data_IF_393215957409
#
_entry.id   IF_393215957409
#
_cell.length_a   1.000
_cell.length_b   1.000
_cell.length_c   1.000
_cell.angle_alpha   90.00
_cell.angle_beta   90.00
_cell.angle_gamma   90.00
#
_symmetry.space_group_name_H-M   'P 1'
#
loop_
_entity.id
_entity.type
_entity.pdbx_description
1 polymer ?
#
# COMPACT_ATOMS: atom_id res chain seq x y z
N UNK A 1 1.63 31.65 -23.64
CA UNK A 1 2.68 30.23 -23.74
C UNK A 1 2.94 29.85 -22.98
N UNK A 2 4.13 30.41 -22.60
CA UNK A 2 4.61 30.27 -21.23
C UNK A 2 4.11 29.83 -19.50
N UNK A 3 2.85 30.27 -19.47
CA UNK A 3 2.47 29.91 -18.19
C UNK A 3 1.68 28.77 -18.33
N UNK A 4 1.00 28.31 -19.58
CA UNK A 4 0.41 27.25 -19.97
C UNK A 4 1.23 26.11 -20.09
N UNK A 5 2.94 26.56 -20.59
CA UNK A 5 3.90 25.14 -20.22
C UNK A 5 4.29 24.93 -19.03
N UNK A 6 4.02 25.76 -18.08
CA UNK A 6 4.85 25.79 -16.78
C UNK A 6 3.61 24.59 -15.87
N UNK A 7 2.16 25.83 -16.03
CA UNK A 7 1.25 24.75 -15.38
C UNK A 7 1.10 23.15 -15.88
N UNK A 8 1.17 22.72 -17.32
CA UNK A 8 1.54 21.46 -18.10
C UNK A 8 2.26 20.63 -17.49
N UNK A 9 3.69 21.22 -17.17
CA UNK A 9 4.70 20.85 -16.65
C UNK A 9 4.79 19.94 -15.25
N UNK A 10 3.87 21.05 -14.23
CA UNK A 10 3.98 21.01 -13.02
C UNK A 10 2.96 19.78 -12.87
N UNK A 11 1.35 19.84 -13.75
CA UNK A 11 0.60 18.79 -13.34
C UNK A 11 0.99 17.14 -13.91
N UNK A 12 2.02 17.40 -14.94
CA UNK A 12 2.73 15.79 -15.88
C UNK A 12 3.47 15.84 -14.14
N UNK A 13 3.96 16.23 -13.86
CA UNK A 13 5.20 15.93 -12.78
C UNK A 13 4.33 14.61 -11.47
N UNK A 14 3.30 15.90 -11.49
CA UNK A 14 2.62 15.08 -10.45
C UNK A 14 2.15 13.81 -10.49
N UNK A 15 1.46 13.47 -11.97
CA UNK A 15 0.85 12.34 -12.09
C UNK A 15 2.06 11.25 -12.10
N UNK A 16 3.39 11.67 -12.57
CA UNK A 16 4.09 10.08 -12.38
C UNK A 16 4.78 10.30 -10.98
N UNK A 17 4.72 11.54 -10.18
CA UNK A 17 5.31 11.21 -9.02
C UNK A 17 4.09 10.59 -8.09
N UNK A 18 2.60 10.33 -8.46
CA UNK A 18 1.58 9.52 -7.71
C UNK A 18 1.94 8.22 -8.35
N UNK A 19 2.15 7.88 -9.63
CA UNK A 19 2.13 6.81 -10.51
C UNK A 19 3.28 6.06 -9.80
N UNK A 20 4.40 6.49 -9.64
CA UNK A 20 5.69 5.99 -9.17
C UNK A 20 5.55 5.73 -7.86
N UNK A 21 4.84 6.61 -6.96
CA UNK A 21 4.75 6.22 -5.40
C UNK A 21 3.79 5.15 -5.46
N UNK A 22 2.39 4.92 -5.43
CA UNK A 22 1.21 4.01 -6.02
C UNK A 22 2.31 2.44 -6.02
N UNK A 23 2.85 2.61 -7.29
CA UNK A 23 3.83 1.04 -6.99
C UNK A 23 4.90 0.56 -6.56
N UNK A 24 5.35 1.50 -5.75
CA UNK A 24 6.15 1.22 -4.38
C UNK A 24 5.44 1.31 -3.07
N UNK A 25 4.63 1.69 -2.83
CA UNK A 25 3.66 1.35 -1.72
C UNK A 25 3.15 0.12 -1.73
N UNK A 26 2.31 0.38 -3.14
CA UNK A 26 1.66 -1.16 -3.57
C UNK A 26 2.72 -2.53 -3.26
N UNK A 27 3.66 -2.34 -4.09
CA UNK A 27 4.58 -3.56 -3.73
C UNK A 27 5.42 -3.82 -2.51
N UNK A 28 5.60 -3.15 -1.89
CA UNK A 28 6.16 -3.00 -0.28
C UNK A 28 4.73 -3.79 0.59
N UNK A 29 3.71 -2.97 0.00
CA UNK A 29 2.23 -3.93 1.09
C UNK A 29 2.17 -5.21 0.45
N UNK A 30 2.15 -5.53 -0.68
CA UNK A 30 2.11 -6.81 -1.18
C UNK A 30 2.81 -7.86 -0.55
N UNK A 31 4.21 -7.28 -0.07
CA UNK A 31 5.27 -8.55 -0.18
C UNK A 31 5.41 -8.96 1.04
N UNK A 32 4.85 -8.36 1.93
CA UNK A 32 4.81 -7.96 3.51
C UNK A 32 3.61 -8.54 3.81
N UNK A 33 2.01 -8.02 3.38
CA UNK A 33 0.98 -8.79 3.17
C UNK A 33 0.77 -10.03 2.87
N UNK A 34 1.43 -10.62 2.10
CA UNK A 34 1.17 -12.39 1.41
C UNK A 34 1.94 -13.15 3.00
N UNK A 35 3.37 -12.61 3.45
CA UNK A 35 3.76 -13.44 4.47
C UNK A 35 2.96 -13.32 5.57
N UNK A 36 2.58 -11.86 5.67
CA UNK A 36 1.99 -11.90 7.25
C UNK A 36 0.42 -12.77 6.94
N UNK A 37 -0.05 -12.72 5.83
CA UNK A 37 -1.37 -13.64 5.60
C UNK A 37 -0.72 -14.85 6.13
N UNK A 38 0.19 -15.74 5.12
CA UNK A 38 0.54 -17.07 5.27
C UNK A 38 0.67 -17.30 7.17
N UNK A 39 1.13 -16.41 7.65
CA UNK A 39 1.49 -16.28 9.49
C UNK A 39 -0.16 -16.44 10.33
N UNK A 40 -0.43 -15.58 9.73
CA UNK A 40 -1.78 -15.40 10.66
C UNK A 40 -3.36 -16.26 10.56
N UNK A 41 -3.15 -16.30 8.90
CA UNK A 41 -4.74 -17.15 8.22
C UNK A 41 -4.02 -18.55 8.31
N UNK A 42 -2.85 -18.97 7.75
CA UNK A 42 -2.19 -20.35 8.03
C UNK A 42 -2.02 -20.89 9.18
N UNK A 43 -2.06 -19.99 10.47
CA UNK A 43 -1.63 -19.93 11.63
C UNK A 43 -3.39 -20.34 12.77
N UNK A 44 -3.91 -19.53 12.20
CA UNK A 44 -5.94 -19.97 12.78
C UNK A 44 -6.21 -21.07 12.03
N UNK A 45 -6.44 -21.28 10.69
CA UNK A 45 -6.48 -22.81 9.74
C UNK A 45 -5.50 -23.76 10.75
N UNK A 46 -4.75 -23.90 10.66
CA UNK A 46 -4.08 -25.33 11.56
C UNK A 46 -4.29 -25.29 13.12
N UNK A 47 -4.40 -24.13 13.79
CA UNK A 47 -4.02 -24.72 15.39
C UNK A 47 -5.88 -24.37 15.57
N UNK A 48 -6.73 -23.68 15.41
CA UNK A 48 -8.25 -23.45 15.15
C UNK A 48 -9.09 -24.25 15.14
N UNK A 49 -8.62 -24.64 13.54
CA UNK A 49 -9.90 -25.20 12.95
C UNK A 49 -9.12 -26.89 12.73
N UNK A 50 -7.79 -27.07 12.83
CA UNK A 50 -7.29 -28.54 12.20
C UNK A 50 -7.59 -28.65 11.10
N UNK A 51 -7.37 -28.24 10.07
CA UNK A 51 -7.52 -28.17 8.66
C UNK A 51 -5.75 -28.13 8.52
N UNK A 52 -5.66 -29.74 8.32
CA UNK A 52 -4.05 -30.28 8.09
C UNK A 52 -3.57 -29.69 6.23
N UNK A 53 -4.95 -29.56 5.67
CA UNK A 53 -4.77 -29.97 4.19
C UNK A 53 -3.93 -28.40 3.58
N UNK A 54 -3.00 -28.65 3.25
CA UNK A 54 -1.81 -27.37 2.79
C UNK A 54 -2.74 -26.68 1.56
N UNK A 55 -3.11 -27.36 0.61
CA UNK A 55 -3.97 -27.03 -0.48
C UNK A 55 -4.84 -25.69 -0.09
N UNK A 56 -6.23 -26.43 1.04
CA UNK A 56 -7.02 -25.66 1.67
C UNK A 56 -6.62 -24.58 2.81
N UNK A 57 -5.76 -24.34 2.75
CA UNK A 57 -5.12 -23.48 3.45
C UNK A 57 -4.64 -22.12 2.53
N UNK A 58 -3.52 -22.65 1.60
CA UNK A 58 -2.97 -22.03 0.56
C UNK A 58 -4.63 -21.19 -0.36
N UNK A 59 -5.30 -21.61 -0.73
CA UNK A 59 -6.77 -21.31 -1.35
C UNK A 59 -7.46 -19.94 -0.43
N UNK A 60 -7.22 -20.71 0.97
CA UNK A 60 -8.05 -19.55 1.84
C UNK A 60 -7.08 -18.06 1.90
N UNK A 61 -5.53 -18.56 2.29
CA UNK A 61 -4.65 -17.21 1.73
C UNK A 61 -4.77 -16.50 0.62
N UNK A 62 -5.34 -17.64 -0.42
CA UNK A 62 -5.30 -16.46 -1.85
C UNK A 62 -6.93 -15.78 -2.09
N UNK A 63 -7.74 -16.69 -1.51
CA UNK A 63 -8.83 -15.84 -1.09
C UNK A 63 -9.08 -14.15 -0.17
N UNK A 64 -8.26 -14.63 1.17
CA UNK A 64 -8.43 -13.41 1.74
C UNK A 64 -7.20 -12.70 1.14
N UNK A 65 -6.57 -12.86 0.37
CA UNK A 65 -5.61 -11.79 -0.32
C UNK A 65 -6.26 -10.77 -1.33
N UNK A 66 -7.16 -11.87 -2.08
CA UNK A 66 -8.19 -11.04 -3.19
C UNK A 66 -9.43 -10.61 -2.55
N UNK A 67 -9.51 -10.39 -0.99
CA UNK A 67 -10.60 -9.90 -0.36
C UNK A 67 -11.73 -10.88 -1.01
N UNK A 68 -11.68 -11.63 -1.22
CA UNK A 68 -13.01 -12.74 -1.66
C UNK A 68 -13.61 -13.60 -0.31
N UNK A 69 -13.56 -12.82 0.82
CA UNK A 69 -13.79 -13.17 2.04
C UNK A 69 -15.12 -14.06 1.84
N UNK A 70 -16.23 -13.58 1.17
CA UNK A 70 -17.22 -14.17 1.25
C UNK A 70 -16.94 -16.16 0.38
N UNK A 71 -16.02 -15.84 -0.17
CA UNK A 71 -15.94 -17.45 -0.56
C UNK A 71 -15.42 -18.01 0.23
N UNK A 72 -14.39 -17.68 0.99
CA UNK A 72 -14.22 -18.53 2.46
C UNK A 72 -15.37 -19.05 3.02
N UNK A 73 -16.15 -19.13 2.82
CA UNK A 73 -17.35 -20.01 3.68
C UNK A 73 -17.92 -21.12 2.25
N UNK A 74 -17.18 -21.27 1.02
CA UNK A 74 -17.69 -22.37 0.21
C UNK A 74 -16.19 -23.69 0.63
N UNK A 75 -15.10 -23.47 1.51
CA UNK A 75 -14.13 -24.14 1.79
C UNK A 75 -14.32 -25.20 2.18
N UNK A 76 -14.02 -26.30 2.56
CA UNK A 76 -14.13 -27.13 3.24
C UNK A 76 -13.28 -26.85 4.66
N UNK A 77 -14.10 -27.43 5.56
CA UNK A 77 -13.55 -27.06 7.06
C UNK A 77 -13.64 -25.74 7.42
N UNK A 78 -14.52 -24.68 6.54
CA UNK A 78 -14.99 -23.71 7.41
C UNK A 78 -16.51 -23.77 6.95
N UNK A 79 -17.16 -24.35 5.82
CA UNK A 79 -18.78 -24.52 5.21
C UNK A 79 -19.55 -24.76 6.04
N UNK A 80 -20.31 -24.29 7.07
CA UNK A 80 -21.22 -24.44 7.94
C UNK A 80 -20.57 -23.89 9.35
N UNK A 81 -19.30 -23.90 9.49
CA UNK A 81 -19.21 -23.07 11.01
C UNK A 81 -18.77 -21.97 11.14
N UNK A 82 -20.24 -21.15 11.48
CA UNK A 82 -19.93 -19.71 11.47
C UNK A 82 -18.72 -18.89 12.32
N UNK A 83 -18.25 -19.45 13.51
CA UNK A 83 -17.00 -19.48 14.37
C UNK A 83 -16.06 -19.21 13.77
N UNK A 84 -15.70 -20.63 12.64
CA UNK A 84 -14.11 -20.70 11.87
C UNK A 84 -13.96 -19.37 11.24
N UNK A 85 -15.39 -19.15 10.89
CA UNK A 85 -15.84 -18.09 9.56
C UNK A 85 -14.98 -16.60 10.10
N UNK A 86 -15.45 -16.66 11.16
CA UNK A 86 -15.09 -14.85 11.94
C UNK A 86 -13.66 -15.38 12.32
N UNK A 87 -13.18 -16.27 12.59
CA UNK A 87 -11.60 -16.08 13.29
C UNK A 87 -11.22 -16.23 12.09
N UNK A 88 -11.07 -16.45 10.71
CA UNK A 88 -10.44 -16.59 9.77
C UNK A 88 -10.31 -15.16 9.03
N UNK A 89 -11.35 -14.51 9.27
CA UNK A 89 -11.70 -12.89 8.83
C UNK A 89 -10.91 -12.08 10.19
N UNK A 90 -11.29 -12.57 11.04
CA UNK A 90 -10.51 -11.99 12.47
C UNK A 90 -8.97 -11.89 12.10
N UNK A 91 -8.29 -12.98 11.61
CA UNK A 91 -6.91 -13.30 11.66
C UNK A 91 -6.76 -12.40 10.20
N UNK A 92 -7.58 -12.37 9.09
CA UNK A 92 -6.90 -11.40 7.78
C UNK A 92 -7.09 -10.02 7.98
N UNK A 93 -8.01 -9.20 9.17
CA UNK A 93 -7.71 -8.21 9.60
C UNK A 93 -6.96 -7.94 10.39
N UNK A 94 -6.32 -8.93 11.27
CA UNK A 94 -5.22 -8.75 12.11
C UNK A 94 -3.96 -8.37 10.31
N UNK A 95 -4.18 -9.76 10.04
CA UNK A 95 -2.70 -9.64 8.62
C UNK A 95 -2.50 -8.27 7.95
N UNK A 96 -4.05 -7.47 7.60
CA UNK A 96 -3.95 -6.70 7.07
C UNK A 96 -3.45 -5.36 7.94
N UNK A 97 -4.11 -5.31 9.39
CA UNK A 97 -3.79 -3.85 9.71
C UNK A 97 -1.71 -3.87 10.34
N UNK A 98 -1.20 -5.27 9.93
CA UNK A 98 0.45 -5.41 10.76
C UNK A 98 0.38 -4.58 9.40
N UNK A 99 0.45 -5.17 8.20
CA UNK A 99 0.73 -5.11 6.87
C UNK A 99 0.67 -3.56 6.40
N UNK A 100 0.00 -3.03 7.02
CA UNK A 100 -0.40 -1.42 6.51
C UNK A 100 0.76 -0.34 7.18
N UNK A 101 1.21 -0.48 8.58
CA UNK A 101 2.45 -0.06 8.87
C UNK A 101 3.22 0.02 8.47
N UNK A 102 4.04 -0.82 7.29
CA UNK A 102 5.31 -0.79 6.60
C UNK A 102 5.15 0.39 5.37
N UNK A 103 3.54 0.59 5.30
CA UNK A 103 3.25 1.36 4.17
C UNK A 103 3.67 2.84 5.11
N UNK A 104 3.01 2.83 5.83
CA UNK A 104 3.16 4.13 6.80
C UNK A 104 4.90 4.24 6.72
N UNK A 105 5.66 3.21 7.24
CA UNK A 105 7.53 3.87 7.21
C UNK A 105 7.82 4.17 5.77
N UNK A 106 7.61 3.27 5.11
CA UNK A 106 7.79 3.99 3.69
C UNK A 106 7.87 5.41 3.03
N UNK A 107 5.99 6.13 3.67
CA UNK A 107 6.02 7.12 3.39
C UNK A 107 6.73 8.35 4.52
N UNK A 108 7.27 7.80 5.46
CA UNK A 108 8.01 8.67 6.40
C UNK A 108 9.34 8.91 5.76
N UNK A 109 9.86 7.45 4.93
CA UNK A 109 11.26 7.80 4.28
C UNK A 109 10.78 8.46 3.28
N UNK A 110 10.11 8.38 2.04
CA UNK A 110 9.75 9.43 1.37
C UNK A 110 9.63 10.79 1.70
N UNK A 111 9.14 11.28 2.65
CA UNK A 111 8.85 12.25 3.26
C UNK A 111 10.15 13.38 4.01
N UNK A 112 11.04 12.38 4.62
CA UNK A 112 12.31 12.52 5.14
C UNK A 112 13.02 12.90 4.07
N UNK A 113 13.76 12.02 2.72
CA UNK A 113 14.38 12.43 1.65
C UNK A 113 13.55 13.84 0.95
N UNK A 114 12.61 13.78 0.85
CA UNK A 114 12.24 15.87 0.55
C UNK A 114 12.35 16.51 1.54
N UNK A 115 12.54 16.56 2.72
CA UNK A 115 13.38 17.53 3.66
C UNK A 115 14.41 17.30 3.28
N UNK A 116 15.98 16.48 3.32
CA UNK A 116 17.09 16.44 3.25
C UNK A 116 17.23 17.43 1.85
N UNK A 117 16.46 16.91 0.65
CA UNK A 117 16.13 17.63 -0.42
C UNK A 117 16.49 19.12 -0.32
N UNK A 118 15.27 19.55 0.53
CA UNK A 118 14.91 20.97 0.52
C UNK A 118 16.09 21.80 1.25
N UNK A 119 16.56 21.13 1.96
CA UNK A 119 18.09 21.34 2.42
C UNK A 119 19.44 22.05 1.85
N UNK A 120 19.37 21.41 0.89
CA UNK A 120 20.15 21.04 -0.62
C UNK A 120 20.15 22.05 -1.51
N UNK A 121 19.08 22.43 -1.22
CA UNK A 121 18.39 23.77 -2.41
C UNK A 121 19.05 25.19 -1.65
N UNK A 122 20.45 24.73 -2.46
CA UNK A 122 21.19 26.40 -2.19
C UNK A 122 20.77 27.74 -3.28
N UNK A 123 20.52 28.76 -1.93
CA UNK A 123 19.68 29.60 -2.79
C UNK A 123 19.91 30.40 -4.22
N UNK A 124 18.80 29.99 -4.59
CA UNK A 124 18.46 30.58 -5.92
C UNK A 124 18.35 32.07 -6.07
N UNK A 125 18.27 32.92 -4.70
CA UNK A 125 18.25 34.13 -4.72
C UNK A 125 19.34 35.02 -5.97
N UNK A 126 20.73 34.11 -6.10
CA UNK A 126 21.28 34.80 -7.73
C UNK A 126 20.71 34.60 -9.51
N UNK A 127 19.60 33.41 -9.40
CA UNK A 127 18.68 34.03 -10.18
C UNK A 127 17.52 34.36 -10.36
N UNK A 128 17.48 35.39 -9.14
CA UNK A 128 16.00 35.93 -8.96
C UNK A 128 16.19 37.43 -9.18
N UNK A 129 16.77 37.84 -9.93
CA UNK A 129 17.22 39.17 -11.18
C UNK A 129 15.97 39.83 -11.55
N UNK A 130 15.03 40.01 -10.81
CA UNK A 130 13.98 41.57 -10.94
C UNK A 130 13.55 41.59 -12.60
N UNK A 131 13.66 40.88 -13.51
CA UNK A 131 13.40 41.18 -15.02
C UNK A 131 11.55 40.49 -14.68
N UNK A 132 10.49 41.95 -14.61
CA UNK A 132 9.43 41.77 -14.53
C UNK A 132 9.01 42.00 -15.87
N UNK A 133 9.03 40.54 -16.59
CA UNK A 133 8.34 40.30 -17.95
C UNK A 133 7.05 40.16 -17.58
N UNK A 134 6.07 41.47 -17.44
CA UNK A 134 4.80 41.47 -17.65
C UNK A 134 3.86 42.63 -16.98
N UNK A 135 4.21 43.95 -17.56
CA UNK A 135 3.14 44.31 -17.07
C UNK A 135 1.92 44.24 -18.16
N UNK A 136 0.51 44.11 -17.11
CA UNK A 136 -0.81 43.87 -18.01
C UNK A 136 -0.69 45.37 -18.33
N UNK A 137 -1.50 45.77 -19.29
CA UNK A 137 -2.13 46.43 -19.73
C UNK A 137 -3.78 46.09 -20.30
#
# INVERSE_FOLDING_TARGET
DLVATVSALTLSIRVIGGGVGYTIYYNIFISKFLTNVEYYVGGVMMEVLHITDLEIITEAIKLTSASEIKALMNLPGIAGNQGAYDAVVLAGQMAFAESYKYVYYASIAFGGLAILASLGLKNIGKYMDGHVAVVMQ
#
